data_IF_517332740692
#
_entry.id   IF_517332740692
#
_cell.length_a   1.000
_cell.length_b   1.000
_cell.length_c   1.000
_cell.angle_alpha   90.00
_cell.angle_beta   90.00
_cell.angle_gamma   90.00
#
_symmetry.space_group_name_H-M   'P 1'
#
loop_
_entity.id
_entity.type
_entity.pdbx_description
1 polymer ?
#
# COMPACT_ATOMS: atom_id res chain seq x y z
N UNK A 1 58.92 40.19 17.06
CA UNK A 1 58.77 38.89 16.72
C UNK A 1 56.96 38.86 17.85
N UNK A 2 56.38 39.90 18.24
CA UNK A 2 55.10 39.39 19.22
C UNK A 2 53.66 39.78 18.14
N UNK A 3 53.56 39.86 16.21
CA UNK A 3 52.63 39.89 16.07
C UNK A 3 52.25 39.01 14.90
N UNK A 4 52.62 37.88 14.91
CA UNK A 4 52.20 36.78 14.06
C UNK A 4 51.38 35.29 14.33
N UNK A 5 51.35 35.54 16.01
CA UNK A 5 50.75 34.21 16.69
C UNK A 5 49.12 34.92 17.03
N UNK A 6 48.41 35.92 16.64
CA UNK A 6 47.15 36.99 16.81
C UNK A 6 46.02 36.00 15.65
N UNK A 7 46.60 35.67 14.44
CA UNK A 7 45.92 35.21 13.04
C UNK A 7 46.06 33.99 13.36
N UNK A 8 46.82 33.27 13.45
CA UNK A 8 46.69 31.26 13.42
C UNK A 8 45.64 31.30 14.92
N UNK A 9 44.99 31.41 15.54
CA UNK A 9 44.13 31.30 16.62
C UNK A 9 42.42 31.63 16.17
N UNK A 10 42.15 32.54 15.05
CA UNK A 10 40.86 32.87 14.38
C UNK A 10 40.41 31.84 13.52
N UNK A 11 41.44 31.77 13.15
CA UNK A 11 40.95 30.55 11.78
C UNK A 11 40.50 29.17 12.17
N UNK A 12 41.12 28.57 13.31
CA UNK A 12 40.54 27.49 13.97
C UNK A 12 39.43 27.05 14.94
N UNK A 13 39.22 28.55 15.51
CA UNK A 13 37.63 28.75 15.99
C UNK A 13 36.69 28.46 14.75
N UNK A 14 36.91 29.23 13.43
CA UNK A 14 35.64 28.92 12.55
C UNK A 14 35.26 28.06 11.75
N UNK A 15 36.30 27.26 12.04
CA UNK A 15 36.48 25.09 11.81
C UNK A 15 35.35 24.38 12.11
N UNK A 16 35.23 24.66 13.37
CA UNK A 16 34.45 23.82 14.31
C UNK A 16 33.22 24.03 14.52
N UNK A 17 32.63 25.41 13.81
CA UNK A 17 31.38 25.76 13.79
C UNK A 17 30.42 25.39 12.83
N UNK A 18 31.23 24.67 11.82
CA UNK A 18 30.60 23.83 10.39
C UNK A 18 30.28 22.65 10.25
N UNK A 19 30.57 22.09 11.48
CA UNK A 19 30.16 20.66 11.42
C UNK A 19 29.30 20.16 12.60
N UNK A 20 27.72 20.49 12.41
CA UNK A 20 26.75 19.54 12.76
C UNK A 20 24.98 20.82 12.63
N UNK A 21 25.27 20.65 11.34
CA UNK A 21 23.56 20.78 11.68
C UNK A 21 23.16 19.60 11.00
N UNK A 22 22.92 18.68 12.08
CA UNK A 22 22.03 17.60 11.79
C UNK A 22 20.98 17.68 11.62
N UNK A 23 20.35 17.34 10.49
CA UNK A 23 19.21 18.32 10.07
C UNK A 23 18.17 17.32 11.30
N UNK A 24 17.71 18.09 11.95
CA UNK A 24 16.90 17.26 13.15
C UNK A 24 15.52 16.76 12.52
N UNK A 25 15.87 15.35 12.55
CA UNK A 25 14.59 14.18 12.30
C UNK A 25 13.07 15.00 12.50
N UNK A 26 12.17 15.35 11.76
CA UNK A 26 10.48 15.72 12.44
C UNK A 26 10.55 14.83 13.40
N UNK A 27 9.68 15.52 14.30
CA UNK A 27 9.12 14.89 15.46
C UNK A 27 7.94 13.63 15.06
N UNK A 28 7.19 13.76 14.05
CA UNK A 28 6.03 13.05 13.46
C UNK A 28 6.54 12.46 12.26
N UNK A 29 6.23 11.17 11.80
CA UNK A 29 5.56 10.74 10.38
C UNK A 29 4.90 9.81 10.02
N UNK A 30 4.17 10.21 8.98
CA UNK A 30 2.67 9.74 8.48
C UNK A 30 3.11 8.77 7.44
N UNK A 31 2.48 7.48 7.54
CA UNK A 31 2.30 6.37 6.62
C UNK A 31 1.14 6.18 6.23
N UNK A 32 0.74 6.24 5.03
CA UNK A 32 -0.69 5.93 4.63
C UNK A 32 -0.77 4.59 3.97
N UNK A 33 -1.86 3.39 4.12
CA UNK A 33 -1.84 2.31 3.76
C UNK A 33 -3.41 2.37 2.70
N UNK A 34 -3.26 2.11 1.53
CA UNK A 34 -4.43 1.58 1.28
C UNK A 34 -4.93 0.36 0.62
N UNK A 35 -5.99 -0.29 0.70
CA UNK A 35 -6.45 -1.63 0.40
C UNK A 35 -6.40 -2.05 -1.02
N UNK A 36 -7.10 -3.44 -1.37
CA UNK A 36 -6.57 -3.98 -3.14
C UNK A 36 -6.98 -2.73 -3.53
N UNK A 37 -6.38 -2.88 -4.65
CA UNK A 37 -6.52 -1.85 -6.05
C UNK A 37 -6.65 -3.13 -6.93
N UNK A 38 -7.56 -3.27 -7.50
CA UNK A 38 -7.98 -3.76 -8.21
C UNK A 38 -8.47 -3.97 -9.84
N UNK A 39 -8.66 -4.50 -11.04
CA UNK A 39 -9.09 -3.89 -12.47
C UNK A 39 -9.89 -5.07 -13.03
N UNK A 40 -10.87 -5.10 -12.82
CA UNK A 40 -12.16 -5.72 -13.23
C UNK A 40 -12.43 -5.03 -14.64
N UNK A 41 -13.09 -5.99 -15.48
CA UNK A 41 -12.99 -5.87 -16.91
C UNK A 41 -14.18 -5.10 -16.60
N UNK A 42 -15.19 -4.68 -16.04
CA UNK A 42 -16.20 -3.52 -15.76
C UNK A 42 -15.51 -2.29 -15.16
N UNK A 43 -14.01 -1.99 -14.43
CA UNK A 43 -13.84 -0.81 -14.30
C UNK A 43 -12.70 -0.45 -15.60
N UNK A 44 -12.29 -1.16 -16.22
CA UNK A 44 -11.21 -1.32 -17.38
C UNK A 44 -12.10 0.03 -18.31
N UNK A 45 -13.62 -1.10 -18.97
CA UNK A 45 -14.76 -0.12 -19.86
C UNK A 45 -15.16 1.27 -18.94
N UNK A 46 -15.10 1.33 -17.80
CA UNK A 46 -15.69 2.42 -17.18
C UNK A 46 -14.28 3.63 -17.61
N UNK A 47 -13.12 3.62 -17.48
CA UNK A 47 -11.93 4.03 -17.43
C UNK A 47 -11.78 4.39 -18.88
N UNK A 48 -12.20 3.57 -19.69
CA UNK A 48 -11.89 3.76 -21.29
C UNK A 48 -12.65 4.73 -21.91
N UNK A 49 -12.05 5.91 -22.30
CA UNK A 49 -12.17 7.13 -23.21
C UNK A 49 -13.17 6.57 -24.59
N UNK A 50 -14.44 7.38 -24.56
CA UNK A 50 -15.37 7.04 -25.86
C UNK A 50 -14.60 7.16 -27.00
N UNK A 51 -14.93 6.38 -27.88
CA UNK A 51 -14.36 5.97 -29.32
C UNK A 51 -12.42 5.64 -28.83
N UNK A 52 -11.89 4.98 -27.40
CA UNK A 52 -10.63 4.35 -27.29
C UNK A 52 -10.50 3.34 -27.96
N UNK A 53 -8.86 2.93 -28.08
CA UNK A 53 -8.48 1.88 -28.41
C UNK A 53 -8.51 0.98 -26.94
N UNK A 54 -9.17 -0.49 -27.08
CA UNK A 54 -9.08 -1.01 -25.98
C UNK A 54 -7.88 -1.36 -25.85
N UNK A 55 -6.69 -1.62 -26.65
CA UNK A 55 -5.48 -1.91 -26.60
C UNK A 55 -4.43 -0.96 -26.30
N UNK A 56 -4.83 0.24 -25.98
CA UNK A 56 -3.75 1.71 -26.31
C UNK A 56 -3.80 2.11 -24.55
N UNK A 57 -3.41 2.13 -23.93
CA UNK A 57 -2.96 2.45 -22.24
C UNK A 57 -3.48 3.87 -22.16
N UNK A 58 -2.85 4.33 -23.14
CA UNK A 58 -3.05 5.92 -23.19
C UNK A 58 -4.50 6.74 -23.36
N UNK A 59 -5.40 5.50 -23.83
CA UNK A 59 -6.81 5.84 -23.76
C UNK A 59 -7.97 5.38 -22.94
N UNK A 60 -7.45 5.26 -21.48
CA UNK A 60 -7.63 4.83 -20.35
C UNK A 60 -7.82 6.27 -19.36
N UNK A 61 -8.75 6.65 -18.49
CA UNK A 61 -8.67 7.39 -17.76
C UNK A 61 -9.30 7.33 -16.38
N UNK A 62 -8.06 6.87 -15.44
CA UNK A 62 -8.63 6.42 -13.71
C UNK A 62 -8.69 7.64 -13.14
N UNK A 63 -8.56 8.97 -13.38
CA UNK A 63 -8.53 9.95 -12.61
C UNK A 63 -9.39 10.03 -11.22
N UNK A 64 -11.16 9.60 -11.81
CA UNK A 64 -12.02 9.79 -10.60
C UNK A 64 -11.64 8.77 -9.72
N UNK A 65 -11.35 7.57 -10.05
CA UNK A 65 -11.02 6.81 -8.91
C UNK A 65 -10.27 7.02 -7.77
N UNK A 66 -9.23 8.37 -7.82
CA UNK A 66 -8.74 8.94 -6.73
C UNK A 66 -9.28 10.26 -6.03
N UNK A 67 -9.94 11.04 -7.12
CA UNK A 67 -10.29 11.66 -6.69
C UNK A 67 -10.23 13.06 -5.02
N UNK A 68 -11.18 11.87 -4.41
CA UNK A 68 -11.90 12.24 -3.54
C UNK A 68 -11.19 11.43 -1.66
N UNK A 69 -10.08 10.99 -2.08
CA UNK A 69 -9.22 10.52 -1.39
C UNK A 69 -7.66 11.27 -1.36
N UNK A 70 -7.36 12.53 -2.38
CA UNK A 70 -6.24 12.85 -3.20
C UNK A 70 -5.45 14.07 -1.37
N UNK A 71 -6.45 14.48 -0.60
CA UNK A 71 -5.90 15.41 0.25
C UNK A 71 -5.61 14.76 1.53
N UNK A 72 -5.88 13.39 1.58
CA UNK A 72 -4.90 12.41 2.58
C UNK A 72 -3.69 12.03 1.90
N UNK A 73 -3.86 11.48 0.36
CA UNK A 73 -2.31 11.37 0.05
C UNK A 73 -1.43 12.54 0.29
N UNK A 74 -1.87 13.40 -0.06
CA UNK A 74 -1.15 14.95 -0.14
C UNK A 74 -0.71 14.83 1.33
N UNK A 75 -1.52 14.71 2.19
CA UNK A 75 -1.21 15.09 4.01
C UNK A 75 -0.34 13.80 4.37
N UNK A 76 0.03 12.80 3.47
CA UNK A 76 0.57 11.42 4.11
C UNK A 76 2.47 11.96 3.68
N UNK A 77 3.47 11.37 4.58
CA UNK A 77 4.39 11.41 4.26
C UNK A 77 5.01 9.98 3.34
N UNK A 78 4.19 9.29 3.48
CA UNK A 78 4.27 8.42 2.78
C UNK A 78 3.05 7.76 2.41
N UNK A 79 2.99 6.90 0.77
CA UNK A 79 1.94 6.22 0.93
C UNK A 79 2.09 4.50 0.00
N UNK A 80 1.82 3.86 0.82
CA UNK A 80 1.80 2.20 0.10
C UNK A 80 -0.07 1.67 -0.27
N UNK A 81 0.65 1.01 -1.27
CA UNK A 81 -0.86 0.43 -2.42
C UNK A 81 -0.52 -0.91 -2.49
N UNK A 82 -1.41 -2.27 -2.62
CA UNK A 82 -1.66 -3.57 -2.79
C UNK A 82 -1.92 -3.37 -4.63
N UNK A 83 -0.87 -3.30 -5.31
CA UNK A 83 -1.43 -3.52 -6.95
C UNK A 83 -1.96 -5.00 -7.51
N UNK A 84 -3.18 -5.55 -7.22
CA UNK A 84 -3.64 -6.65 -7.32
C UNK A 84 -3.97 -7.20 -8.38
N UNK A 85 -2.95 -6.87 -9.29
CA UNK A 85 -3.17 -7.35 -11.09
C UNK A 85 -1.50 -7.55 -11.46
N UNK A 86 -1.56 -8.15 -12.53
CA UNK A 86 -0.19 -7.83 -13.73
C UNK A 86 -0.56 -6.51 -14.58
N UNK A 87 0.36 -5.98 -15.19
CA UNK A 87 0.59 -4.71 -15.28
C UNK A 87 0.20 -4.99 -17.15
N UNK A 88 0.29 -4.36 -17.93
CA UNK A 88 0.00 -3.97 -19.70
C UNK A 88 0.41 -5.07 -20.46
N UNK A 89 -0.33 -6.31 -20.18
CA UNK A 89 -0.39 -7.45 -21.06
C UNK A 89 -1.46 -7.10 -21.50
N UNK A 90 -1.76 -6.49 -22.97
CA UNK A 90 -2.90 -6.96 -23.94
C UNK A 90 -3.25 -8.29 -24.48
N UNK A 91 -4.72 -8.34 -24.46
CA UNK A 91 -5.72 -7.43 -24.63
C UNK A 91 -5.91 -7.41 -23.14
N UNK A 92 -6.31 -5.98 -22.44
CA UNK A 92 -6.52 -6.01 -20.68
C UNK A 92 -8.19 -6.90 -20.55
N UNK A 93 -7.69 -7.45 -19.23
CA UNK A 93 -8.44 -8.48 -18.93
C UNK A 93 -9.23 -8.24 -17.27
N UNK A 94 -10.06 -8.75 -16.69
CA UNK A 94 -10.51 -8.65 -15.20
C UNK A 94 -10.16 -10.30 -14.99
N UNK A 95 -10.94 -10.57 -13.60
CA UNK A 95 -11.62 -11.46 -13.42
C UNK A 95 -11.73 -13.41 -14.39
N UNK A 96 -10.94 -14.10 -14.25
CA UNK A 96 -10.54 -14.15 -13.18
C UNK A 96 -8.72 -14.38 -13.30
N UNK A 97 -8.07 -14.03 -14.54
CA UNK A 97 -7.07 -13.45 -15.12
C UNK A 97 -6.61 -12.63 -15.51
N UNK A 98 -6.38 -11.43 -14.06
CA UNK A 98 -6.38 -9.94 -14.57
C UNK A 98 -5.13 -9.54 -15.48
N UNK A 99 -5.54 -8.68 -16.10
CA UNK A 99 -4.34 -7.57 -17.03
C UNK A 99 -4.76 -6.49 -16.94
N UNK A 100 -4.23 -5.97 -15.98
CA UNK A 100 -5.03 -3.57 -15.90
C UNK A 100 -4.00 -2.98 -16.91
N UNK A 101 -4.55 -1.91 -17.73
CA UNK A 101 -4.03 -1.10 -18.43
C UNK A 101 -2.66 -0.44 -17.32
N UNK A 102 -1.75 -0.55 -18.02
CA UNK A 102 -0.09 0.47 -17.04
C UNK A 102 -0.56 1.97 -16.47
N UNK A 103 -2.10 2.56 -17.20
CA UNK A 103 -2.76 4.09 -17.00
C UNK A 103 -2.87 4.24 -15.84
N UNK A 104 -3.69 2.76 -14.60
CA UNK A 104 -4.15 2.97 -13.59
C UNK A 104 -2.80 3.02 -12.57
N UNK A 105 -1.42 2.25 -13.01
CA UNK A 105 -0.45 2.07 -12.05
C UNK A 105 0.11 3.91 -12.53
N UNK A 106 0.30 4.25 -13.67
CA UNK A 106 0.51 5.74 -13.61
C UNK A 106 -0.41 7.05 -12.78
N UNK A 107 -1.62 6.43 -12.88
CA UNK A 107 -2.63 7.04 -11.93
C UNK A 107 -1.84 7.49 -10.76
N UNK A 108 -2.04 6.07 -10.08
CA UNK A 108 -1.88 5.76 -8.10
C UNK A 108 -0.47 6.32 -7.93
N UNK A 109 0.53 6.59 -8.82
CA UNK A 109 2.03 7.47 -8.55
C UNK A 109 1.54 8.76 -8.83
N UNK A 110 0.43 9.16 -9.92
CA UNK A 110 0.59 10.57 -10.30
C UNK A 110 -0.10 11.19 -8.90
N UNK A 111 -0.94 10.52 -8.16
CA UNK A 111 -2.16 10.89 -7.25
C UNK A 111 -0.98 10.72 -5.88
N UNK A 112 -0.03 10.64 -5.82
CA UNK A 112 0.85 10.45 -4.85
C UNK A 112 0.97 8.90 -4.30
N UNK A 113 0.57 7.53 -4.69
CA UNK A 113 1.23 6.58 -4.03
C UNK A 113 3.01 6.07 -4.40
N UNK A 114 3.92 5.68 -3.43
CA UNK A 114 4.99 6.07 -2.89
C UNK A 114 5.68 4.86 -3.61
N UNK A 115 5.15 4.02 -3.31
CA UNK A 115 5.28 2.10 -2.65
C UNK A 115 4.23 1.38 -3.48
N UNK A 116 4.54 0.50 -4.32
CA UNK A 116 3.51 -0.86 -4.93
C UNK A 116 4.16 -2.08 -4.45
N UNK A 117 2.73 -2.44 -3.69
CA UNK A 117 3.17 -4.29 -3.30
C UNK A 117 2.84 -4.62 -4.16
N UNK A 118 3.49 -6.09 -4.77
CA UNK A 118 3.16 -7.02 -5.75
C UNK A 118 2.84 -8.64 -5.31
N UNK A 119 3.51 -8.59 -4.07
CA UNK A 119 3.46 -10.37 -3.66
C UNK A 119 1.55 -9.91 -3.16
N UNK A 120 1.01 -10.44 -4.29
CA UNK A 120 -0.15 -10.97 -3.82
C UNK A 120 -0.99 -12.61 -4.94
N UNK A 121 -2.06 -13.06 -4.67
CA UNK A 121 -2.34 -13.96 -5.68
C UNK A 121 -2.47 -13.92 -6.67
N UNK A 122 -2.64 -12.48 -7.51
CA UNK A 122 -3.24 -12.83 -9.11
C UNK A 122 -1.91 -11.88 -9.87
N UNK A 123 -0.61 -11.72 -8.84
CA UNK A 123 0.49 -11.22 -9.77
C UNK A 123 1.06 -12.53 -11.19
N UNK A 124 0.69 -13.83 -10.74
CA UNK A 124 1.01 -14.37 -11.88
C UNK A 124 -0.05 -15.14 -12.78
N UNK A 125 -1.52 -14.27 -13.14
CA UNK A 125 -2.22 -14.51 -13.54
C UNK A 125 -1.98 -14.26 -15.20
N UNK A 126 -0.99 -13.43 -15.83
CA UNK A 126 -0.75 -13.69 -17.45
C UNK A 126 0.69 -14.27 -17.31
N UNK A 127 1.18 -14.92 -16.58
CA UNK A 127 2.21 -15.98 -16.29
C UNK A 127 3.49 -14.94 -16.55
N UNK A 128 4.61 -16.22 -17.51
CA UNK A 128 6.16 -14.75 -17.24
C UNK A 128 5.59 -13.59 -17.92
N UNK A 129 4.95 -13.24 -19.34
CA UNK A 129 4.94 -12.41 -19.76
C UNK A 129 4.02 -11.15 -18.56
N UNK A 130 3.23 -11.26 -18.13
CA UNK A 130 2.37 -10.59 -16.89
C UNK A 130 3.55 -10.12 -15.66
N UNK A 131 4.59 -10.73 -15.52
CA UNK A 131 5.45 -10.43 -14.47
C UNK A 131 6.76 -9.72 -15.03
N UNK A 132 7.20 -10.05 -16.37
CA UNK A 132 7.63 -9.01 -17.30
C UNK A 132 7.55 -7.94 -17.59
N UNK A 133 6.58 -7.54 -17.81
CA UNK A 133 5.23 -7.02 -18.33
C UNK A 133 5.44 -5.87 -17.21
N UNK A 134 4.97 -6.27 -15.83
CA UNK A 134 4.48 -5.45 -14.52
C UNK A 134 5.86 -4.41 -14.21
N UNK A 135 7.51 -5.48 -13.93
CA UNK A 135 8.19 -5.48 -13.10
C UNK A 135 8.85 -4.28 -14.43
N UNK A 136 8.83 -4.51 -15.62
CA UNK A 136 9.27 -3.20 -16.57
C UNK A 136 8.67 -2.03 -16.54
N UNK A 137 7.17 -1.80 -15.96
CA UNK A 137 6.45 -1.48 -16.42
C UNK A 137 7.11 -0.10 -15.19
N UNK A 138 6.82 -0.96 -13.61
CA UNK A 138 7.22 -0.04 -12.12
C UNK A 138 8.97 0.13 -12.72
N UNK A 139 9.49 -0.06 -12.93
CA UNK A 139 10.86 0.02 -12.96
C UNK A 139 10.71 1.47 -13.93
N UNK A 140 10.09 1.33 -15.27
CA UNK A 140 10.44 2.58 -16.22
C UNK A 140 9.59 4.08 -15.51
N UNK A 141 8.73 3.65 -14.51
CA UNK A 141 7.87 5.00 -13.50
C UNK A 141 8.85 5.29 -12.93
N UNK A 142 9.72 4.74 -12.11
CA UNK A 142 11.06 4.82 -10.84
C UNK A 142 9.85 4.68 -9.61
N UNK A 143 8.56 4.01 -9.67
CA UNK A 143 8.22 3.88 -8.45
C UNK A 143 8.67 2.50 -7.90
N UNK A 144 9.05 2.72 -6.48
CA UNK A 144 9.41 1.71 -5.52
C UNK A 144 8.33 0.83 -5.42
N UNK A 145 8.83 -0.78 -5.56
CA UNK A 145 7.86 -1.61 -5.53
C UNK A 145 8.68 -2.99 -4.97
N UNK A 146 7.97 -4.01 -4.51
CA UNK A 146 8.61 -5.10 -3.89
C UNK A 146 7.58 -6.65 -3.42
N UNK A 147 7.77 -7.38 -3.47
CA UNK A 147 7.24 -8.46 -3.38
C UNK A 147 7.42 -9.52 -4.47
N UNK A 148 8.13 -8.76 -5.74
CA UNK A 148 8.88 -9.66 -6.87
C UNK A 148 9.82 -9.21 -7.12
N UNK A 149 10.48 -10.22 -7.81
CA UNK A 149 12.33 -10.41 -7.69
C UNK A 149 12.41 -11.14 -8.90
N UNK A 150 13.35 -10.73 -10.13
CA UNK A 150 14.08 -11.58 -11.20
C UNK A 150 14.69 -12.44 -11.02
N UNK A 151 15.06 -12.84 -9.55
CA UNK A 151 15.92 -14.05 -8.88
C UNK A 151 15.71 -13.86 -7.90
N UNK A 152 16.26 -14.86 -7.01
CA UNK A 152 16.60 -15.47 -5.31
C UNK A 152 17.46 -14.20 -5.30
N UNK A 153 18.60 -14.23 -6.29
CA UNK A 153 19.70 -13.18 -5.93
C UNK A 153 19.33 -11.59 -5.89
N UNK A 154 18.43 -11.33 -6.38
CA UNK A 154 17.84 -9.76 -6.73
C UNK A 154 16.74 -9.73 -5.10
N UNK A 155 16.33 -10.75 -5.07
CA UNK A 155 15.10 -10.54 -3.93
C UNK A 155 16.31 -10.51 -2.73
N UNK A 156 17.10 -11.49 -2.65
CA UNK A 156 18.26 -11.24 -1.67
C UNK A 156 19.10 -10.07 -1.07
N UNK A 157 19.14 -9.14 -2.29
CA UNK A 157 19.85 -7.84 -2.55
C UNK A 157 18.48 -6.81 -2.12
N UNK A 158 17.61 -6.67 -2.47
CA UNK A 158 16.27 -5.63 -2.22
C UNK A 158 14.95 -5.63 -1.33
N UNK A 159 15.10 -6.73 -0.54
CA UNK A 159 14.15 -7.59 0.43
C UNK A 159 15.05 -7.68 1.64
N UNK A 160 14.37 -6.81 2.84
CA UNK A 160 13.32 -5.80 2.97
C UNK A 160 13.63 -4.90 1.60
N UNK A 161 12.36 -4.08 1.28
CA UNK A 161 12.62 -3.10 0.46
C UNK A 161 12.65 -1.77 2.10
N UNK A 162 14.23 -1.11 1.66
CA UNK A 162 14.39 0.01 2.64
C UNK A 162 13.51 1.52 1.76
N UNK A 163 13.42 2.44 2.68
CA UNK A 163 12.88 3.63 2.41
C UNK A 163 13.22 4.55 3.52
N UNK A 164 14.10 5.79 2.84
CA UNK A 164 14.06 6.92 3.60
C UNK A 164 13.50 7.74 3.72
N UNK A 165 12.52 8.29 4.99
CA UNK A 165 11.28 8.74 4.72
C UNK A 165 11.50 9.96 5.84
N UNK A 166 11.58 11.16 5.67
CA UNK A 166 12.09 12.34 6.28
C UNK A 166 13.40 12.00 6.68
N UNK A 167 14.19 11.34 6.64
CA UNK A 167 15.24 11.11 7.52
C UNK A 167 15.48 9.40 8.36
N UNK A 168 14.58 8.80 8.45
CA UNK A 168 13.93 7.58 9.08
C UNK A 168 14.25 6.44 8.07
N UNK A 169 14.63 5.52 8.17
CA UNK A 169 15.05 4.17 7.54
C UNK A 169 13.79 3.14 7.76
N UNK A 170 12.85 3.12 7.06
CA UNK A 170 11.27 2.02 7.00
C UNK A 170 11.46 0.85 6.34
N UNK A 171 11.60 -0.40 6.88
CA UNK A 171 11.51 -1.63 6.26
C UNK A 171 10.20 -1.87 5.57
N UNK A 172 9.78 -2.41 4.54
CA UNK A 172 8.91 -3.04 4.13
C UNK A 172 8.93 -4.10 3.41
N UNK A 173 8.39 -5.55 4.39
CA UNK A 173 8.10 -6.81 3.32
C UNK A 173 6.93 -7.50 3.39
N UNK A 174 6.85 -7.31 2.13
CA UNK A 174 5.51 -7.82 1.13
C UNK A 174 5.69 -9.31 0.96
N UNK A 175 4.49 -10.08 1.14
CA UNK A 175 4.48 -11.28 0.95
C UNK A 175 3.44 -11.72 0.82
N UNK A 176 2.65 -13.02 -0.22
CA UNK A 176 1.66 -13.56 -0.13
C UNK A 176 1.19 -14.92 -0.39
N UNK A 177 0.22 -15.33 0.54
CA UNK A 177 -0.48 -17.12 0.78
C UNK A 177 0.18 -17.85 -0.30
N UNK A 178 0.13 -17.54 -1.39
CA UNK A 178 0.53 -17.88 -2.95
C UNK A 178 -0.17 -17.43 -4.07
N UNK A 179 0.03 -17.97 -5.45
CA UNK A 179 -0.12 -17.30 -6.81
C UNK A 179 -1.63 -17.91 -7.17
N UNK A 180 -2.79 -18.38 -6.40
CA UNK A 180 -3.62 -18.92 -7.10
C UNK A 180 -3.61 -20.32 -7.59
N UNK A 181 -2.39 -21.19 -7.31
CA UNK A 181 -2.22 -22.57 -7.93
C UNK A 181 -0.98 -22.19 -8.90
N UNK A 182 -0.96 -21.05 -9.17
CA UNK A 182 0.07 -20.60 -10.85
C UNK A 182 1.09 -21.22 -10.20
N UNK A 183 1.97 -21.89 -11.39
CA UNK A 183 3.61 -21.40 -10.52
C UNK A 183 4.08 -19.97 -10.98
N UNK A 184 5.26 -20.27 -10.28
CA UNK A 184 5.84 -18.88 -10.53
C UNK A 184 6.87 -19.07 -11.39
N UNK A 185 6.56 -18.41 -12.39
CA UNK A 185 7.72 -18.66 -13.88
C UNK A 185 9.00 -18.15 -13.55
N UNK A 186 10.55 -19.08 -13.53
CA UNK A 186 11.49 -18.94 -13.52
C UNK A 186 11.81 -18.05 -14.53
N UNK A 187 12.91 -17.31 -14.30
CA UNK A 187 13.69 -16.99 -12.70
C UNK A 187 13.03 -16.06 -11.43
N UNK A 188 11.90 -15.79 -12.09
CA UNK A 188 11.55 -14.90 -11.36
C UNK A 188 10.78 -15.79 -9.65
N UNK A 189 10.79 -14.71 -8.73
CA UNK A 189 11.02 -14.85 -7.25
C UNK A 189 9.81 -14.02 -6.82
N UNK A 190 8.39 -14.73 -6.03
CA UNK A 190 7.19 -14.12 -5.42
C UNK A 190 7.56 -14.50 -4.18
N UNK A 191 8.07 -13.47 -2.66
CA UNK A 191 7.48 -13.87 -1.66
C UNK A 191 6.61 -14.47 -1.17
N UNK A 192 6.90 -15.45 -0.69
CA UNK A 192 5.56 -16.46 0.22
C UNK A 192 5.19 -16.32 1.50
N UNK A 193 4.71 -16.77 2.04
CA UNK A 193 4.38 -17.26 3.15
C UNK A 193 5.24 -18.20 3.78
N UNK A 194 6.69 -17.75 4.20
CA UNK A 194 7.46 -19.33 4.52
C UNK A 194 8.08 -18.35 5.92
N UNK A 195 8.35 -19.43 6.98
CA UNK A 195 8.54 -18.73 8.33
C UNK A 195 10.03 -18.85 8.40
N UNK A 196 10.88 -19.46 7.39
CA UNK A 196 12.09 -19.24 7.62
C UNK A 196 12.62 -17.79 6.84
N UNK A 197 12.19 -18.29 5.61
CA UNK A 197 12.46 -16.91 5.04
C UNK A 197 12.11 -15.66 5.65
N UNK A 198 10.65 -15.27 5.95
CA UNK A 198 10.27 -14.44 6.90
C UNK A 198 10.99 -13.68 7.75
N UNK A 199 11.63 -14.76 8.66
CA UNK A 199 12.57 -14.34 9.76
C UNK A 199 13.48 -14.25 9.30
N UNK A 200 14.54 -14.58 8.17
CA UNK A 200 15.63 -13.86 7.48
C UNK A 200 15.55 -12.40 7.12
N UNK A 201 14.71 -12.05 6.30
CA UNK A 201 14.09 -11.01 5.57
C UNK A 201 13.69 -9.78 7.11
N UNK A 202 13.20 -10.06 7.79
CA UNK A 202 13.27 -9.33 9.40
C UNK A 202 14.44 -8.93 10.28
N UNK A 203 14.88 -10.26 10.19
CA UNK A 203 16.62 -10.16 10.72
C UNK A 203 17.28 -8.96 10.02
N UNK A 204 17.42 -9.13 8.49
CA UNK A 204 18.17 -8.38 7.76
C UNK A 204 17.37 -6.37 7.77
N UNK A 205 16.00 -6.54 7.64
CA UNK A 205 15.86 -5.54 7.81
C UNK A 205 16.55 -4.53 9.39
N UNK A 206 16.58 -5.27 10.43
CA UNK A 206 17.70 -4.88 11.28
C UNK A 206 18.78 -4.48 11.72
N UNK A 207 19.31 -5.69 11.05
CA UNK A 207 20.54 -5.32 10.15
C UNK A 207 21.18 -4.72 9.68
N UNK A 208 20.00 -3.77 8.72
CA UNK A 208 20.35 -2.36 7.77
C UNK A 208 19.77 -1.54 8.49
N UNK A 209 19.41 -1.30 9.65
CA UNK A 209 19.24 -0.34 10.62
C UNK A 209 17.96 0.14 10.63
N UNK A 210 17.17 -0.37 10.33
CA UNK A 210 15.72 0.03 10.03
C UNK A 210 15.23 0.39 11.33
N UNK A 211 14.35 1.33 11.31
CA UNK A 211 13.98 3.13 12.75
C UNK A 211 12.26 1.76 12.72
N UNK A 212 11.67 1.68 11.87
CA UNK A 212 10.90 0.72 11.63
C UNK A 212 10.63 -0.50 10.23
N UNK A 213 9.74 -1.89 11.43
CA UNK A 213 9.64 -2.53 10.37
C UNK A 213 7.98 -2.92 9.79
N UNK A 214 7.67 -2.62 8.77
CA UNK A 214 6.32 -2.94 8.42
C UNK A 214 6.04 -4.25 7.72
N UNK A 215 5.50 -5.19 8.25
CA UNK A 215 4.73 -6.49 6.90
C UNK A 215 3.94 -6.24 6.40
N UNK A 216 4.03 -6.42 5.56
CA UNK A 216 2.65 -6.30 4.30
C UNK A 216 1.74 -7.73 3.21
N UNK A 217 1.34 -8.55 4.71
CA UNK A 217 1.13 -10.04 4.08
C UNK A 217 -0.14 -9.72 3.41
N UNK A 218 -0.54 -10.77 2.06
CA UNK A 218 -1.32 -11.04 1.35
C UNK A 218 -1.98 -12.06 1.78
N UNK A 219 -2.90 -12.46 2.77
CA UNK A 219 -3.13 -13.68 3.47
C UNK A 219 -4.70 -13.86 3.82
N UNK A 220 -4.88 -14.57 4.49
CA UNK A 220 -6.73 -15.10 5.06
C UNK A 220 -7.62 -15.82 3.94
N UNK A 221 -8.76 -15.43 4.39
CA UNK A 221 -9.87 -16.09 3.57
C UNK A 221 -10.80 -15.01 2.86
N UNK A 222 -10.96 -14.99 1.77
CA UNK A 222 -11.73 -13.80 0.96
C UNK A 222 -13.32 -13.66 1.63
N UNK A 223 -13.60 -12.71 1.64
CA UNK A 223 -15.34 -12.09 2.26
C UNK A 223 -15.33 -12.51 3.87
N UNK A 224 -14.42 -12.93 4.59
CA UNK A 224 -14.38 -13.34 6.33
C UNK A 224 -13.93 -11.83 6.94
N UNK A 225 -14.66 -11.83 7.56
CA UNK A 225 -15.35 -10.11 8.66
C UNK A 225 -14.11 -10.18 9.30
N UNK A 226 -13.46 -11.47 10.23
CA UNK A 226 -12.84 -11.73 11.27
C UNK A 226 -11.82 -12.72 11.03
N UNK A 227 -11.01 -12.17 11.23
CA UNK A 227 -9.34 -12.94 11.09
C UNK A 227 -9.48 -14.07 11.63
N UNK A 228 -9.11 -15.56 10.55
CA UNK A 228 -8.56 -16.58 10.41
C UNK A 228 -7.55 -16.71 11.76
N UNK A 229 -7.46 -17.94 12.45
CA UNK A 229 -6.14 -18.65 13.49
C UNK A 229 -5.36 -18.69 12.71
N UNK A 230 -4.85 -18.76 11.30
CA UNK A 230 -3.99 -18.81 10.55
C UNK A 230 -3.10 -17.08 10.49
N UNK A 231 -4.09 -16.17 10.33
CA UNK A 231 -3.67 -15.05 10.34
C UNK A 231 -3.20 -13.97 11.79
N UNK A 232 -3.74 -14.35 12.60
CA UNK A 232 -3.28 -14.45 13.94
C UNK A 232 -2.28 -14.85 14.44
N UNK A 233 -1.94 -16.02 14.21
CA UNK A 233 -0.89 -16.80 14.68
C UNK A 233 0.24 -16.27 13.71
N UNK A 234 0.03 -15.96 12.41
CA UNK A 234 1.60 -15.27 11.33
C UNK A 234 1.67 -13.40 12.58
N UNK A 235 0.48 -12.70 12.58
CA UNK A 235 0.31 -11.69 12.78
C UNK A 235 1.31 -11.83 14.31
N UNK A 236 0.98 -12.60 15.56
CA UNK A 236 2.30 -13.00 16.55
C UNK A 236 3.32 -13.35 16.03
N UNK A 237 3.48 -14.20 15.38
CA UNK A 237 5.09 -14.67 14.87
C UNK A 237 5.77 -13.47 14.28
N UNK A 238 5.05 -12.39 13.25
CA UNK A 238 5.60 -11.11 12.65
C UNK A 238 6.06 -10.24 14.21
N UNK A 239 5.40 -10.26 14.84
CA UNK A 239 5.74 -8.88 15.90
C UNK A 239 6.88 -9.92 17.07
N UNK A 240 6.74 -11.12 17.51
CA UNK A 240 7.59 -11.74 18.23
C UNK A 240 8.62 -11.67 17.42
N UNK A 241 8.73 -11.70 15.79
CA UNK A 241 10.19 -11.38 15.35
C UNK A 241 11.11 -10.22 15.09
N UNK A 242 10.37 -9.44 15.57
CA UNK A 242 10.74 -7.94 15.81
C UNK A 242 9.81 -7.24 14.20
N UNK A 243 8.68 -7.14 14.13
CA UNK A 243 7.96 -6.18 13.18
C UNK A 243 7.06 -5.41 13.74
N UNK A 244 7.17 -4.40 14.22
CA UNK A 244 6.68 -2.93 14.62
C UNK A 244 5.07 -3.10 14.03
N UNK A 245 4.62 -2.89 12.89
CA UNK A 245 3.39 -3.29 12.32
C UNK A 245 3.06 -4.02 10.99
N UNK A 246 2.14 -4.44 10.97
CA UNK A 246 1.10 -5.07 10.21
C UNK A 246 0.40 -4.88 9.45
N UNK A 247 0.10 -4.56 8.21
CA UNK A 247 -1.16 -4.13 7.44
C UNK A 247 -1.30 -5.22 6.17
N UNK A 248 -2.38 -5.66 6.43
CA UNK A 248 -3.03 -7.10 5.25
C UNK A 248 -3.66 -6.77 4.80
N UNK A 249 -3.96 -7.58 3.60
CA UNK A 249 -4.77 -7.49 2.34
C UNK A 249 -5.23 -8.88 1.80
N UNK A 250 -6.10 -9.36 0.46
CA UNK A 250 -6.40 -9.98 0.23
C UNK A 250 -8.22 -10.48 0.55
N UNK A 251 -8.87 -10.47 2.05
CA UNK A 251 -10.11 -11.02 1.91
C UNK A 251 -10.83 -9.88 1.36
N UNK A 252 -10.31 -9.08 0.73
CA UNK A 252 -11.38 -8.13 -0.01
C UNK A 252 -12.73 -7.29 1.35
N UNK A 253 -12.52 -7.24 2.23
CA UNK A 253 -13.40 -7.28 3.08
C UNK A 253 -12.19 -6.51 4.41
N UNK A 254 -13.32 -5.04 5.25
CA UNK A 254 -12.29 -5.00 6.10
C UNK A 254 -12.49 -5.96 7.22
N UNK A 255 -11.48 -5.71 7.87
CA UNK A 255 -11.09 -6.78 9.30
C UNK A 255 -10.53 -5.57 10.19
N UNK A 256 -10.97 -6.33 11.51
CA UNK A 256 -10.17 -5.60 12.81
C UNK A 256 -8.77 -4.84 12.41
N UNK A 257 -8.93 -3.57 13.55
CA UNK A 257 -7.23 -3.47 13.30
C UNK A 257 -7.04 -3.08 15.67
N UNK A 258 -6.01 -3.69 15.47
CA UNK A 258 -5.69 -3.78 16.65
C UNK A 258 -4.55 -2.57 17.62
N UNK A 259 -4.61 -1.95 18.35
CA UNK A 259 -3.51 -1.45 18.51
C UNK A 259 -2.91 -1.40 20.25
N UNK A 260 -1.96 -2.11 20.30
CA UNK A 260 -0.98 -2.58 21.59
C UNK A 260 0.13 -2.05 21.55
N UNK A 261 0.24 -0.83 21.66
CA UNK A 261 1.60 -0.27 21.97
C UNK A 261 2.56 -1.10 22.57
N UNK A 262 4.05 -1.33 21.67
CA UNK A 262 4.27 -0.61 20.71
C UNK A 262 3.99 -1.19 19.09
N UNK A 263 3.14 -1.68 19.03
CA UNK A 263 2.09 -3.10 18.26
C UNK A 263 1.24 -2.59 17.37
N UNK A 264 1.45 -2.70 15.81
CA UNK A 264 -0.02 -2.17 15.25
C UNK A 264 -0.26 -3.87 14.54
N UNK A 265 -1.45 -4.08 14.11
CA UNK A 265 -1.99 -4.96 13.33
C UNK A 265 -3.63 -5.04 12.49
N UNK A 266 -3.47 -4.43 11.37
CA UNK A 266 -4.17 -4.40 10.34
C UNK A 266 -4.57 -5.24 9.87
N UNK A 267 -5.75 -6.64 10.11
CA UNK A 267 -5.96 -7.35 9.42
C UNK A 267 -5.99 -8.17 8.09
N UNK A 268 -6.94 -6.88 7.78
CA UNK A 268 -7.02 -6.64 6.04
C UNK A 268 -7.90 -4.88 5.98
N UNK A 269 -7.20 -3.95 5.14
CA UNK A 269 -7.40 -3.20 4.68
C UNK A 269 -9.13 -3.45 3.39
N UNK A 270 -9.81 -4.43 2.99
CA UNK A 270 -10.52 -4.69 1.99
C UNK A 270 -10.32 -4.02 1.17
N UNK A 271 -11.13 -3.89 0.22
CA UNK A 271 -10.46 -3.11 -1.21
C UNK A 271 -10.45 -1.88 -1.31
N UNK A 272 -9.56 -1.20 -2.11
CA UNK A 272 -9.41 0.48 -1.99
C UNK A 272 -10.42 0.75 -3.32
N UNK A 273 -9.98 -0.03 -4.49
CA UNK A 273 -11.00 0.06 -5.59
C UNK A 273 -11.24 -1.95 -6.10
N UNK A 274 -12.81 -2.27 -6.42
CA UNK A 274 -13.15 -3.28 -7.15
C UNK A 274 -14.50 -3.30 -7.47
N UNK A 275 -14.31 -4.32 -8.21
CA UNK A 275 -16.15 -4.51 -9.06
C UNK A 275 -16.53 -5.77 -7.99
N UNK A 276 -16.43 -6.19 -7.15
CA UNK A 276 -16.48 -6.96 -6.36
C UNK A 276 -18.13 -6.87 -5.70
N UNK A 277 -19.11 -7.71 -5.64
CA UNK A 277 -20.19 -7.58 -5.61
C UNK A 277 -20.95 -8.15 -3.94
N UNK A 278 -20.08 -8.60 -3.51
CA UNK A 278 -20.08 -9.43 -1.93
C UNK A 278 -20.55 -8.12 -1.03
N UNK A 279 -21.58 -8.53 0.21
CA UNK A 279 -21.70 -7.59 1.08
C UNK A 279 -20.23 -6.62 2.08
N UNK A 280 -19.85 -5.69 2.20
CA UNK A 280 -19.09 -5.33 2.10
C UNK A 280 -17.49 -5.15 1.53
N UNK A 281 -17.73 -5.61 0.28
CA UNK A 281 -16.24 -5.71 -0.20
C UNK A 281 -16.23 -3.98 -0.76
N UNK A 282 -17.59 -3.39 -0.99
CA UNK A 282 -17.28 -1.80 -1.20
C UNK A 282 -16.85 -1.10 -0.51
N UNK A 283 -16.77 -1.85 1.24
CA UNK A 283 -16.36 -0.74 2.27
C UNK A 283 -14.24 -1.07 2.39
N UNK A 284 -14.15 0.21 2.09
CA UNK A 284 -12.52 -0.52 2.31
C UNK A 284 -11.73 0.95 3.32
N UNK A 285 -10.23 0.23 3.88
CA UNK A 285 -10.22 1.44 4.81
C UNK A 285 -8.63 1.56 4.14
N UNK A 286 -8.77 3.30 4.38
CA UNK A 286 -7.27 4.14 4.36
C UNK A 286 -6.76 3.66 5.95
N UNK A 287 -5.49 3.75 6.15
CA UNK A 287 -4.69 3.29 7.60
C UNK A 287 -3.85 4.13 7.64
N UNK A 288 -3.83 4.77 8.59
CA UNK A 288 -2.75 5.85 8.43
C UNK A 288 -1.60 5.60 9.93
N UNK A 289 -0.95 5.14 9.90
CA UNK A 289 0.18 5.05 10.96
C UNK A 289 0.63 6.87 11.00
N UNK A 290 0.60 6.79 12.52
CA UNK A 290 1.57 8.44 12.64
C UNK A 290 2.62 8.10 13.71
N UNK A 291 3.42 8.28 13.69
CA UNK A 291 5.03 7.66 13.99
C UNK A 291 5.75 9.15 14.57
N UNK A 292 6.63 8.52 15.99
CA UNK A 292 6.80 9.72 16.09
C UNK A 292 8.55 9.12 16.53
N UNK A 293 9.37 10.33 16.51
CA UNK A 293 10.85 9.60 17.01
C UNK A 293 11.17 9.39 18.50
N UNK A 294 11.53 8.32 18.72
CA UNK A 294 12.41 8.19 19.93
C UNK A 294 13.76 8.62 20.19
N UNK A 295 13.83 8.86 21.59
CA UNK A 295 15.41 9.78 22.04
C UNK A 295 16.72 8.48 21.58
N UNK A 296 16.13 7.39 21.00
CA UNK A 296 16.92 6.21 20.90
C UNK A 296 17.27 6.55 19.22
N UNK A 297 16.23 6.90 18.62
CA UNK A 297 16.42 7.24 17.24
C UNK A 297 15.43 6.41 16.00
N UNK A 298 14.85 5.62 16.99
CA UNK A 298 13.78 4.69 16.53
C UNK A 298 12.94 5.24 16.40
N UNK A 299 11.60 4.80 15.31
CA UNK A 299 10.23 5.35 15.24
C UNK A 299 9.43 4.57 16.18
N UNK A 300 8.60 4.86 16.43
CA UNK A 300 7.19 4.46 17.50
C UNK A 300 5.81 4.72 16.87
N UNK A 301 4.95 4.05 17.00
CA UNK A 301 3.53 4.06 16.61
C UNK A 301 2.79 4.73 17.54
N UNK A 302 2.88 6.11 17.55
CA UNK A 302 1.61 7.07 18.29
C UNK A 302 0.86 6.74 18.40
N UNK A 303 0.09 7.04 16.85
CA UNK A 303 -1.94 6.61 16.71
C UNK A 303 -1.29 5.62 14.98
N UNK A 304 -2.86 4.86 15.35
CA UNK A 304 -3.36 4.52 14.12
C UNK A 304 -4.89 4.73 13.96
N UNK A 305 -5.14 5.44 12.56
CA UNK A 305 -6.37 6.25 12.53
C UNK A 305 -7.00 5.57 11.28
N UNK A 306 -7.74 4.91 11.21
CA UNK A 306 -8.50 4.57 9.88
C UNK A 306 -9.29 5.61 9.43
N UNK A 307 -9.62 5.83 8.40
CA UNK A 307 -10.66 6.18 7.24
C UNK A 307 -11.39 4.87 6.66
N UNK A 308 -12.43 4.80 6.96
CA UNK A 308 -13.33 4.45 5.92
C UNK A 308 -13.68 4.87 4.45
N UNK A 309 -13.50 4.17 3.80
CA UNK A 309 -14.08 4.51 2.57
C UNK A 309 -14.73 3.39 1.54
N UNK A 310 -15.42 4.15 0.51
CA UNK A 310 -16.57 3.30 -0.05
C UNK A 310 -16.25 3.13 -1.61
N UNK A 311 -16.08 2.52 -1.79
CA UNK A 311 -15.70 2.37 -3.76
C UNK A 311 -17.16 2.14 -4.73
N UNK A 312 -17.91 3.81 -4.86
CA UNK A 312 -18.58 3.93 -5.89
C UNK A 312 -18.95 3.19 -7.14
N UNK A 313 -19.31 2.70 -7.78
CA UNK A 313 -19.13 1.82 -9.24
C UNK A 313 -19.58 3.12 -9.87
N UNK A 314 -19.29 2.53 -11.35
CA UNK A 314 -19.63 3.55 -12.67
C UNK A 314 -21.30 3.70 -12.53
N UNK A 315 -21.31 5.35 -12.93
CA UNK A 315 -22.50 6.00 -13.37
C UNK A 315 -23.34 5.58 -11.68
N UNK A 316 -22.66 5.91 -10.82
CA UNK A 316 -23.11 6.22 -9.34
C UNK A 316 -23.18 7.42 -8.49
N UNK A 317 -22.25 7.29 -7.95
CA UNK A 317 -21.55 9.16 -7.89
C UNK A 317 -21.10 9.52 -8.97
N UNK A 318 -20.39 9.17 -9.85
CA UNK A 318 -19.72 9.63 -10.97
C UNK A 318 -20.13 8.78 -12.57
N UNK A 319 -19.68 9.16 -13.64
CA UNK A 319 -19.27 8.71 -15.20
C UNK A 319 -18.68 7.37 -14.44
N UNK A 320 -17.43 7.67 -13.77
CA UNK A 320 -16.31 6.40 -13.60
C UNK A 320 -16.61 6.09 -11.69
N UNK A 321 -15.92 4.83 -11.95
CA UNK A 321 -15.48 4.18 -10.53
C UNK A 321 -14.75 5.29 -9.68
N UNK A 322 -15.34 5.19 -8.30
CA UNK A 322 -14.78 6.86 -7.25
C UNK A 322 -15.01 5.90 -6.20
N UNK A 323 -13.24 6.10 -5.33
CA UNK A 323 -13.78 5.67 -4.06
C UNK A 323 -13.54 7.26 -3.26
N UNK A 324 -14.40 7.09 -1.96
CA UNK A 324 -14.15 8.06 -1.24
C UNK A 324 -14.82 8.14 0.03
N UNK A 325 -14.04 8.63 0.72
CA UNK A 325 -14.46 8.17 2.41
C UNK A 325 -15.46 8.49 2.81
N UNK A 326 -16.21 7.43 3.32
CA UNK A 326 -17.51 7.32 3.81
C UNK A 326 -18.27 8.35 4.91
N UNK A 327 -17.17 9.37 5.49
CA UNK A 327 -17.78 10.05 6.60
C UNK A 327 -18.17 11.61 5.97
N UNK A 328 -17.17 11.93 4.84
CA UNK A 328 -17.44 12.94 4.20
C UNK A 328 -18.17 13.23 3.45
N UNK A 329 -19.40 12.01 2.98
CA UNK A 329 -20.03 11.88 2.01
C UNK A 329 -21.07 11.60 2.49
N UNK A 330 -21.75 10.82 4.42
CA UNK A 330 -23.06 10.95 5.13
C UNK A 330 -23.61 12.36 4.92
N UNK A 331 -24.52 12.62 3.90
CA UNK A 331 -25.91 13.54 4.11
C UNK A 331 -25.86 14.26 2.93
N UNK A 332 -25.07 13.98 1.97
CA UNK A 332 -24.59 14.62 0.48
C UNK A 332 -25.79 13.46 -0.54
N UNK A 333 -26.92 13.17 -0.24
CA UNK A 333 -27.42 12.13 -1.11
C UNK A 333 -27.43 12.82 -2.48
N UNK A 334 -28.10 13.93 -2.42
CA UNK A 334 -28.36 14.49 -3.95
C UNK A 334 -27.31 14.95 -4.65
N UNK A 335 -26.34 15.15 -4.13
CA UNK A 335 -25.16 14.98 -4.54
C UNK A 335 -24.45 13.13 -5.71
N UNK A 336 -25.25 12.48 -5.51
CA UNK A 336 -25.27 11.00 -6.48
C UNK A 336 -25.71 11.29 -7.65
N UNK A 337 -25.40 10.53 -9.06
CA UNK A 337 -26.61 10.35 -10.46
C UNK A 337 -26.93 8.82 -9.73
N UNK A 338 -27.30 8.15 -8.99
CA UNK A 338 -27.74 7.14 -8.38
C UNK A 338 -27.96 7.25 -7.03
N UNK A 339 -29.23 7.20 -6.16
CA UNK A 339 -29.64 7.86 -5.20
C UNK A 339 -29.35 6.07 -4.64
N UNK A 340 -29.48 4.93 -5.23
CA UNK A 340 -29.47 3.68 -4.76
C UNK A 340 -28.06 3.12 -4.15
N UNK A 341 -27.11 3.59 -5.04
CA UNK A 341 -25.77 3.73 -4.33
C UNK A 341 -25.65 4.07 -3.00
N UNK A 342 -26.09 5.49 -2.76
CA UNK A 342 -25.82 6.26 -1.69
C UNK A 342 -26.37 5.46 -0.45
N UNK A 343 -27.73 5.33 -0.44
CA UNK A 343 -28.62 4.27 0.26
C UNK A 343 -27.74 3.10 0.49
N UNK A 344 -27.41 2.40 -0.27
CA UNK A 344 -26.35 0.71 0.15
C UNK A 344 -25.21 1.25 0.85
N UNK A 345 -24.31 2.21 0.20
CA UNK A 345 -23.46 2.70 1.57
C UNK A 345 -23.62 2.82 3.08
N UNK A 346 -24.89 4.14 2.68
CA UNK A 346 -25.25 3.99 4.58
C UNK A 346 -25.76 2.99 5.48
N UNK A 347 -26.24 2.01 4.21
CA UNK A 347 -26.84 0.75 4.99
C UNK A 347 -25.58 0.12 5.38
N UNK A 348 -24.93 -0.36 4.50
CA UNK A 348 -23.44 -1.20 4.15
C UNK A 348 -22.95 -0.87 5.86
N UNK A 349 -22.69 0.61 5.75
CA UNK A 349 -22.33 1.50 6.98
C UNK A 349 -22.41 1.07 7.79
N UNK A 350 -23.83 1.36 8.52
CA UNK A 350 -24.70 1.13 9.45
C UNK A 350 -24.32 0.01 10.43
N UNK A 351 -25.01 -1.56 8.86
CA UNK A 351 -24.62 -2.70 9.67
C UNK A 351 -22.56 -3.24 9.97
N UNK A 352 -21.88 -2.19 8.97
CA UNK A 352 -20.48 -2.58 9.26
C UNK A 352 -19.97 -2.03 10.97
N UNK A 353 -20.71 -0.29 10.98
CA UNK A 353 -20.13 -0.06 12.60
C UNK A 353 -20.44 -0.86 13.93
N UNK A 354 -22.19 -1.27 13.76
CA UNK A 354 -22.80 -2.16 14.42
C UNK A 354 -22.36 -2.89 14.83
N UNK A 355 -21.41 -4.46 13.69
CA UNK A 355 -20.66 -5.32 14.05
C UNK A 355 -19.24 -5.07 14.79
N UNK A 356 -18.46 -3.86 14.27
CA UNK A 356 -17.48 -3.37 15.11
C UNK A 356 -17.51 -2.94 16.33
N UNK A 357 -18.82 -2.35 16.78
CA UNK A 357 -18.60 -1.22 17.80
C UNK A 357 -17.88 -0.17 17.72
N UNK A 358 -17.84 0.61 16.28
CA UNK A 358 -17.47 1.63 16.14
C UNK A 358 -18.20 3.04 16.32
#
# INVERSE_FOLDING_TARGET
>A
MIRSVRRTLLLVVGLVQCLAAVAQRPDTLRIVFIGDVMSHGPQAMAALRPGGDRNNPADYDYSACFRHVRDRFDAADYVVANMEFPCGVTPYSGYPFFSAPQSLAYEAKRVGVDLFLTANNHICDQGRVGIDSTYVIYSRMGVPFTGVYRSEGEEWEKNPLMASIKGYDVAFINFTYGTNGLDVPKPWHVNLLDTAHVQAVIARARERGADLVVALPHWGEEYHLLPSAQQRWWADFLHRNGVDAVVGGHPHVVQPVEFEPPFATAYSLGNFMSNQSDVNTQIGMLLELVLVGTTGGRLQIAEVRPTYTWCSRRRMLEANYTVIPILDWIGRRDEWLDKSDYDKMVREWNAFQKQFNL
#
